data_IF_095342945737
#
_entry.id   IF_095342945737
#
_cell.length_a   1.000
_cell.length_b   1.000
_cell.length_c   1.000
_cell.angle_alpha   90.00
_cell.angle_beta   90.00
_cell.angle_gamma   90.00
#
_symmetry.space_group_name_H-M   'P 1'
#
loop_
_entity.id
_entity.type
_entity.pdbx_description
1 polymer ?
#
# COMPACT_ATOMS: atom_id res chain seq x y z
N UNK A 1 32.45 29.94 -21.59
CA UNK A 1 31.69 30.65 -20.11
C UNK A 1 31.74 29.51 -19.22
N UNK A 2 31.92 29.87 -17.60
CA UNK A 2 32.18 29.01 -16.81
C UNK A 2 31.11 28.76 -15.67
N UNK A 3 30.55 27.42 -15.29
CA UNK A 3 29.36 26.79 -14.91
C UNK A 3 28.82 27.98 -13.54
N UNK A 4 30.16 28.63 -12.98
CA UNK A 4 29.80 29.76 -12.35
C UNK A 4 29.02 31.19 -12.77
N UNK A 5 29.44 31.49 -13.85
CA UNK A 5 28.87 32.48 -14.71
C UNK A 5 27.21 32.06 -15.37
N UNK A 6 27.39 31.13 -15.34
CA UNK A 6 25.57 30.60 -15.64
C UNK A 6 24.89 30.35 -14.67
N UNK A 7 25.64 29.69 -13.06
CA UNK A 7 24.68 29.70 -11.96
C UNK A 7 24.29 31.59 -11.26
N UNK A 8 25.32 32.29 -11.68
CA UNK A 8 25.15 33.75 -11.46
C UNK A 8 24.52 34.45 -12.04
N UNK A 9 24.48 34.48 -13.50
CA UNK A 9 23.17 34.80 -14.03
C UNK A 9 22.01 34.46 -14.28
N UNK A 10 22.04 33.14 -13.49
CA UNK A 10 20.28 32.30 -13.77
C UNK A 10 20.12 33.40 -12.09
N UNK A 11 21.08 32.94 -11.28
CA UNK A 11 20.42 33.70 -9.95
C UNK A 11 19.69 35.49 -10.14
N UNK A 12 20.80 35.79 -10.80
CA UNK A 12 20.26 37.34 -10.99
C UNK A 12 19.37 37.68 -11.72
N UNK A 13 19.40 36.83 -13.03
CA UNK A 13 18.20 37.28 -14.12
C UNK A 13 16.68 36.68 -12.81
N UNK A 14 16.73 35.54 -12.39
CA UNK A 14 15.52 35.38 -11.47
C UNK A 14 15.31 36.18 -9.89
N UNK A 15 16.84 36.93 -9.92
CA UNK A 15 16.24 38.28 -8.76
C UNK A 15 15.85 39.29 -9.64
N UNK A 16 16.18 39.55 -10.44
CA UNK A 16 15.72 40.82 -11.53
C UNK A 16 14.31 40.32 -12.52
N UNK A 17 14.00 39.49 -12.58
CA UNK A 17 12.84 38.81 -13.14
C UNK A 17 11.66 39.10 -11.82
N UNK A 18 11.13 40.02 -11.20
CA UNK A 18 10.57 40.69 -9.98
C UNK A 18 9.46 40.01 -11.21
N UNK A 19 8.52 39.43 -10.59
CA UNK A 19 7.08 39.73 -10.38
C UNK A 19 5.99 40.31 -11.48
N UNK A 20 6.37 39.29 -12.50
CA UNK A 20 4.88 38.95 -13.25
C UNK A 20 4.39 37.88 -12.55
N UNK A 21 3.65 37.84 -11.44
CA UNK A 21 2.82 36.85 -11.41
C UNK A 21 1.60 37.03 -12.54
N UNK A 22 1.88 36.24 -13.96
CA UNK A 22 0.86 36.72 -14.79
C UNK A 22 -0.36 36.33 -14.52
N UNK A 23 -1.88 36.66 -15.10
CA UNK A 23 -2.79 36.28 -14.86
C UNK A 23 -2.87 34.38 -15.43
N UNK A 24 -1.85 34.32 -16.74
CA UNK A 24 -1.57 33.18 -17.32
C UNK A 24 -1.35 32.24 -15.97
N UNK A 25 -0.25 32.78 -15.43
CA UNK A 25 0.70 31.50 -14.90
C UNK A 25 -0.32 31.25 -13.34
N UNK A 26 -1.11 32.36 -13.19
CA UNK A 26 -2.21 32.18 -11.75
C UNK A 26 -3.30 30.58 -12.37
N UNK A 27 -3.64 31.61 -13.74
CA UNK A 27 -5.12 30.19 -14.12
C UNK A 27 -4.26 28.77 -14.65
N UNK A 28 -3.21 29.02 -14.74
CA UNK A 28 -2.28 27.49 -15.05
C UNK A 28 -2.05 26.81 -13.49
N UNK A 29 -1.95 27.05 -12.70
CA UNK A 29 -1.34 26.82 -11.56
C UNK A 29 -2.77 26.54 -10.94
N UNK A 30 -4.00 27.09 -11.01
CA UNK A 30 -4.65 26.37 -10.46
C UNK A 30 -5.75 25.78 -10.83
N UNK A 31 -5.55 25.69 -12.67
CA UNK A 31 -6.19 24.75 -13.11
C UNK A 31 -4.89 23.24 -13.13
N UNK A 32 -3.83 23.23 -12.57
CA UNK A 32 -3.07 22.33 -12.40
C UNK A 32 -3.74 21.57 -11.30
N UNK A 33 -3.54 22.31 -9.62
CA UNK A 33 -4.23 21.89 -8.90
C UNK A 33 -5.40 21.38 -8.52
N UNK A 34 -6.23 21.92 -9.34
CA UNK A 34 -7.63 20.90 -9.48
C UNK A 34 -7.73 19.58 -10.23
N UNK A 35 -6.87 19.71 -11.06
CA UNK A 35 -5.96 18.59 -12.17
C UNK A 35 -6.16 17.55 -10.96
N UNK A 36 -4.95 17.98 -10.54
CA UNK A 36 -4.16 17.12 -9.40
C UNK A 36 -5.10 16.44 -8.30
N UNK A 37 -5.75 17.36 -7.83
CA UNK A 37 -6.77 17.14 -6.88
C UNK A 37 -7.75 15.62 -7.56
N UNK A 38 -8.08 16.04 -8.81
CA UNK A 38 -8.79 14.52 -9.32
C UNK A 38 -8.28 13.52 -9.75
N UNK A 39 -6.79 13.16 -9.70
CA UNK A 39 -5.99 12.62 -10.06
C UNK A 39 -6.09 11.54 -8.54
N UNK A 40 -5.76 12.77 -7.65
CA UNK A 40 -5.62 11.99 -6.28
C UNK A 40 -6.99 11.46 -5.68
N UNK A 41 -7.59 11.69 -6.34
CA UNK A 41 -9.45 11.18 -5.47
C UNK A 41 -9.46 9.94 -6.88
N UNK A 42 -9.09 9.94 -8.15
CA UNK A 42 -8.89 8.39 -8.36
C UNK A 42 -8.04 7.49 -7.46
N UNK A 43 -7.20 8.10 -7.77
CA UNK A 43 -6.42 6.92 -6.92
C UNK A 43 -6.46 6.67 -5.50
N UNK A 44 -7.08 7.66 -4.89
CA UNK A 44 -8.15 7.37 -3.63
C UNK A 44 -9.27 6.40 -3.76
N UNK A 45 -9.79 6.26 -4.81
CA UNK A 45 -10.85 5.00 -5.43
C UNK A 45 -10.19 4.37 -5.72
N UNK A 46 -8.91 4.27 -6.44
CA UNK A 46 -8.51 2.45 -6.84
C UNK A 46 -8.06 2.09 -5.15
N UNK A 47 -7.16 3.14 -4.48
CA UNK A 47 -6.82 2.44 -3.36
C UNK A 47 -8.15 1.88 -2.58
N UNK A 48 -8.86 2.02 -2.56
CA UNK A 48 -9.64 1.69 -1.98
C UNK A 48 -10.78 0.78 -2.51
N UNK A 49 -10.52 0.03 -3.67
CA UNK A 49 -10.86 -0.83 -4.61
C UNK A 49 -10.18 -1.82 -4.14
N UNK A 50 -8.94 -1.59 -4.71
CA UNK A 50 -7.73 -2.72 -4.99
C UNK A 50 -6.55 -3.12 -3.48
N UNK A 51 -6.88 -2.40 -2.36
CA UNK A 51 -6.58 -2.40 -1.43
C UNK A 51 -6.74 -3.90 -0.66
N UNK A 52 -5.19 -4.84 -0.59
CA UNK A 52 -4.95 -5.88 -0.06
C UNK A 52 -4.52 -6.12 1.22
N UNK A 53 -3.92 -5.49 1.92
CA UNK A 53 -2.98 -5.01 3.36
C UNK A 53 -4.52 -5.40 4.35
N UNK A 54 -3.73 -5.53 5.24
CA UNK A 54 -4.40 -6.07 6.61
C UNK A 54 -5.54 -5.57 6.88
N UNK A 55 -5.10 -3.93 7.27
CA UNK A 55 -6.12 -2.93 7.69
C UNK A 55 -6.31 -1.72 6.68
N UNK A 56 -7.64 -1.69 6.36
CA UNK A 56 -7.76 -0.67 5.60
C UNK A 56 -7.73 1.34 6.47
N UNK A 57 -6.63 1.58 5.75
CA UNK A 57 -7.02 3.00 6.72
C UNK A 57 -7.02 4.23 5.57
N UNK A 58 -8.57 4.52 6.32
CA UNK A 58 -9.15 5.87 6.02
C UNK A 58 -8.14 6.73 5.62
N UNK A 59 -7.37 7.16 6.71
CA UNK A 59 -6.10 8.46 7.18
C UNK A 59 -5.32 8.21 6.07
N UNK A 60 -5.14 7.20 5.47
CA UNK A 60 -3.96 7.11 4.82
C UNK A 60 -4.43 7.23 2.79
N UNK A 61 -5.50 6.81 2.44
CA UNK A 61 -6.12 7.12 1.66
C UNK A 61 -6.12 8.98 1.41
N UNK A 62 -6.58 9.44 2.79
CA UNK A 62 -7.00 10.95 2.46
C UNK A 62 -5.39 11.53 2.15
N UNK A 63 -5.06 10.92 3.01
CA UNK A 63 -3.06 11.51 2.27
C UNK A 63 -2.55 11.22 0.99
N UNK A 64 -2.95 10.23 0.57
CA UNK A 64 -2.83 10.35 -0.76
C UNK A 64 -3.04 11.16 -1.98
N UNK A 65 -4.49 11.66 -1.77
CA UNK A 65 -5.22 12.67 -2.03
C UNK A 65 -4.07 14.35 -1.84
N UNK A 66 -3.92 14.38 -0.46
CA UNK A 66 -3.33 15.79 0.02
C UNK A 66 -1.35 15.26 -0.59
N UNK A 67 -1.27 14.19 -0.37
CA UNK A 67 -0.06 14.21 -1.20
C UNK A 67 0.64 14.95 -2.53
N UNK A 68 -0.63 14.39 -3.36
CA UNK A 68 -0.57 14.66 -5.12
C UNK A 68 -0.75 16.25 -5.02
N UNK A 69 -1.42 16.62 -4.41
CA UNK A 69 -2.16 18.29 -4.51
C UNK A 69 -0.80 18.96 -4.07
N UNK A 70 0.02 18.44 -2.65
CA UNK A 70 1.36 19.34 -2.01
C UNK A 70 2.19 18.91 -3.39
N UNK A 71 2.35 17.92 -3.53
CA UNK A 71 3.58 17.86 -4.52
C UNK A 71 3.45 18.60 -6.00
N UNK A 72 2.25 18.53 -6.49
CA UNK A 72 2.10 19.84 -7.41
C UNK A 72 2.32 21.02 -7.08
N UNK A 73 1.60 21.32 -5.98
CA UNK A 73 2.16 23.00 -5.58
C UNK A 73 3.56 23.10 -5.21
N UNK A 74 4.12 21.89 -4.66
CA UNK A 74 5.49 22.55 -4.11
C UNK A 74 6.50 22.46 -5.43
N UNK A 75 6.29 21.97 -6.80
CA UNK A 75 6.83 21.55 -8.17
C UNK A 75 6.08 22.75 -8.32
N UNK A 76 5.35 23.34 -8.37
CA UNK A 76 4.97 24.93 -9.00
C UNK A 76 6.05 25.87 -8.54
N UNK A 77 6.40 26.15 -7.24
CA UNK A 77 6.58 27.05 -6.42
C UNK A 77 8.17 26.95 -6.99
N UNK A 78 8.88 25.54 -6.75
CA UNK A 78 10.19 24.93 -7.05
C UNK A 78 10.24 25.56 -8.48
N UNK A 79 9.32 25.46 -9.48
CA UNK A 79 10.04 26.10 -11.02
C UNK A 79 9.75 27.60 -11.12
N UNK A 80 8.95 28.14 -10.31
CA UNK A 80 8.90 29.47 -10.63
C UNK A 80 9.82 30.43 -9.91
N UNK A 81 10.64 29.61 -8.50
CA UNK A 81 12.42 30.30 -8.51
C UNK A 81 12.92 29.78 -8.00
N UNK A 82 14.19 29.60 -8.30
CA UNK A 82 15.66 28.71 -8.28
C UNK A 82 15.93 28.78 -6.83
N UNK A 83 15.57 29.59 -6.00
CA UNK A 83 16.19 30.40 -4.63
C UNK A 83 15.17 29.26 -3.84
N UNK A 84 13.57 29.93 -3.87
CA UNK A 84 13.00 28.79 -2.99
C UNK A 84 13.23 27.38 -3.20
N UNK A 85 13.59 26.47 -4.54
CA UNK A 85 14.06 25.19 -4.99
C UNK A 85 14.93 24.78 -3.83
N UNK A 86 16.62 25.33 -3.90
CA UNK A 86 17.75 25.21 -3.17
C UNK A 86 16.98 25.25 -1.54
N UNK A 87 16.61 26.24 -1.01
CA UNK A 87 15.74 26.04 0.56
C UNK A 87 15.24 25.23 0.78
N UNK A 88 13.88 24.54 -0.10
CA UNK A 88 12.96 23.78 0.27
C UNK A 88 13.81 22.31 0.35
N UNK A 89 14.68 21.98 -0.65
CA UNK A 89 15.74 20.86 -0.92
C UNK A 89 16.29 20.43 0.64
N UNK A 90 16.82 21.75 1.25
CA UNK A 90 17.37 21.78 2.74
C UNK A 90 16.46 21.38 3.63
N UNK A 91 15.06 22.00 3.10
CA UNK A 91 13.87 22.03 4.46
C UNK A 91 13.61 20.72 4.42
N UNK A 92 13.12 19.83 3.24
CA UNK A 92 13.13 18.57 3.01
C UNK A 92 13.71 17.42 3.72
N UNK A 93 14.72 17.61 3.52
CA UNK A 93 15.96 17.03 3.82
C UNK A 93 16.35 16.58 5.33
N UNK A 94 15.41 17.59 5.72
CA UNK A 94 15.65 17.59 7.89
C UNK A 94 14.18 16.75 7.96
N UNK A 95 13.49 16.93 7.23
CA UNK A 95 12.24 16.31 7.90
C UNK A 95 11.87 14.71 7.57
N UNK A 96 12.43 13.91 9.00
CA UNK A 96 12.71 12.48 9.12
C UNK A 96 11.57 11.53 9.53
N UNK A 97 10.93 11.13 8.54
CA UNK A 97 9.78 10.45 9.23
C UNK A 97 10.35 9.18 10.36
N UNK A 98 9.60 8.86 11.24
CA UNK A 98 10.03 7.97 12.36
C UNK A 98 8.90 6.61 12.11
N UNK A 99 7.75 7.03 11.56
CA UNK A 99 6.96 5.55 11.53
C UNK A 99 7.07 5.26 10.25
N UNK A 100 7.22 4.07 10.52
CA UNK A 100 7.88 2.22 9.43
C UNK A 100 6.61 2.80 8.92
N UNK A 101 6.50 2.06 7.63
CA UNK A 101 5.81 2.40 6.62
C UNK A 101 5.50 0.39 6.54
N UNK A 102 4.44 -0.24 7.18
CA UNK A 102 4.36 -0.97 7.32
C UNK A 102 4.17 -2.21 5.94
N UNK A 103 3.34 -1.55 5.25
CA UNK A 103 2.99 -2.15 4.05
C UNK A 103 4.10 -1.63 2.45
N UNK A 104 4.36 -2.51 2.16
CA UNK A 104 5.21 -1.70 0.53
C UNK A 104 3.73 -1.45 -0.34
N UNK A 105 3.05 -1.94 -0.71
CA UNK A 105 1.95 -1.73 -1.22
C UNK A 105 1.46 -0.12 -1.10
N UNK A 106 1.36 0.59 0.00
CA UNK A 106 1.46 1.80 0.53
C UNK A 106 2.58 2.76 -0.03
N UNK A 107 3.62 2.26 -0.01
CA UNK A 107 5.05 3.11 -0.72
C UNK A 107 4.52 3.27 -2.43
N UNK A 108 4.08 1.98 -2.63
CA UNK A 108 3.84 2.43 -4.20
C UNK A 108 2.69 3.63 -4.31
N UNK A 109 1.81 3.45 -3.81
CA UNK A 109 0.66 4.13 -3.70
C UNK A 109 1.33 5.99 -3.81
N UNK A 110 1.94 6.12 -2.41
CA UNK A 110 2.66 7.50 -1.86
C UNK A 110 3.71 7.98 -3.29
N UNK A 111 4.71 7.08 -4.20
CA UNK A 111 5.42 7.06 -5.51
C UNK A 111 4.52 7.30 -6.52
N UNK A 112 3.21 6.81 -6.55
CA UNK A 112 2.37 7.22 -8.14
C UNK A 112 2.06 8.24 -7.52
N UNK A 113 1.49 8.88 -6.42
CA UNK A 113 1.19 10.45 -6.15
C UNK A 113 1.97 11.41 -6.03
N UNK A 114 3.23 11.53 -5.75
CA UNK A 114 4.13 12.08 -5.74
C UNK A 114 4.42 12.00 -7.40
N UNK A 115 4.03 11.00 -7.80
CA UNK A 115 4.93 11.63 -9.70
C UNK A 115 3.97 11.88 -10.43
N UNK A 116 2.82 11.78 -10.34
CA UNK A 116 1.34 12.55 -11.13
C UNK A 116 1.85 14.13 -10.42
N UNK A 117 1.66 14.35 -9.02
CA UNK A 117 2.00 15.83 -8.73
C UNK A 117 3.23 16.56 -9.56
N UNK A 118 4.48 15.61 -9.57
CA UNK A 118 5.58 16.41 -10.48
C UNK A 118 4.77 17.06 -11.57
N UNK A 119 4.75 15.44 -12.54
CA UNK A 119 4.16 15.60 -13.99
C UNK A 119 3.10 16.54 -14.45
N UNK A 120 1.88 16.82 -13.52
CA UNK A 120 0.96 17.71 -13.15
C UNK A 120 1.44 19.44 -13.42
N UNK A 121 2.62 19.75 -12.61
CA UNK A 121 3.13 20.89 -12.40
C UNK A 121 4.08 21.26 -13.60
N UNK A 122 4.73 20.14 -14.08
CA UNK A 122 5.41 19.88 -15.31
C UNK A 122 4.50 20.67 -16.29
N UNK A 123 3.23 20.51 -16.56
CA UNK A 123 2.25 20.75 -17.64
C UNK A 123 2.20 19.47 -19.07
N UNK A 124 3.07 18.38 -18.15
CA UNK A 124 3.20 17.31 -18.92
C UNK A 124 1.78 16.30 -18.64
N UNK A 125 0.49 16.56 -18.58
CA UNK A 125 -0.45 15.90 -18.79
C UNK A 125 -0.77 14.71 -19.50
N UNK A 126 -0.40 14.44 -20.68
CA UNK A 126 -0.18 13.16 -21.28
C UNK A 126 0.55 12.27 -20.58
N UNK A 127 1.73 12.54 -20.45
CA UNK A 127 2.51 11.32 -19.56
C UNK A 127 1.55 10.89 -18.17
N UNK A 128 0.97 11.97 -17.49
CA UNK A 128 0.07 12.05 -16.31
C UNK A 128 -1.01 10.66 -16.64
N UNK A 129 -1.41 10.77 -17.41
CA UNK A 129 -2.86 9.85 -18.09
C UNK A 129 -2.39 8.61 -18.14
N UNK A 130 -0.66 8.63 -19.26
CA UNK A 130 -0.23 7.08 -19.46
C UNK A 130 0.15 6.27 -18.22
N UNK A 131 0.76 7.32 -17.11
CA UNK A 131 1.45 6.47 -16.16
C UNK A 131 -0.28 5.82 -15.35
N UNK A 132 -1.07 6.80 -15.27
CA UNK A 132 -2.57 6.40 -14.61
C UNK A 132 -3.00 5.56 -14.99
N UNK A 133 -3.21 5.04 -16.07
CA UNK A 133 -3.48 4.15 -16.57
C UNK A 133 -2.68 2.88 -16.48
N UNK A 134 -1.28 2.81 -16.84
CA UNK A 134 -0.52 1.93 -16.58
C UNK A 134 -0.58 1.26 -15.11
N UNK A 135 -0.29 1.99 -14.48
CA UNK A 135 -0.15 2.11 -12.77
C UNK A 135 -1.55 1.54 -12.18
N UNK A 136 -2.89 1.48 -13.02
CA UNK A 136 -3.98 1.35 -12.91
C UNK A 136 -4.32 -0.16 -13.17
N UNK A 137 -3.80 -0.41 -14.16
CA UNK A 137 -3.62 -1.67 -15.00
C UNK A 137 -2.54 -3.09 -14.18
N UNK A 138 -1.79 -2.38 -13.77
CA UNK A 138 -1.01 -3.19 -12.75
C UNK A 138 -1.36 -3.56 -11.40
N UNK A 139 -1.86 -2.56 -10.66
CA UNK A 139 -2.52 -2.88 -9.25
C UNK A 139 -3.43 -3.84 -9.57
N UNK A 140 -4.27 -3.73 -10.81
CA UNK A 140 -5.31 -4.00 -11.22
C UNK A 140 -4.85 -5.91 -10.89
N UNK A 141 -3.65 -5.96 -11.80
CA UNK A 141 -3.42 -7.48 -12.31
C UNK A 141 -2.88 -8.31 -11.29
N UNK A 142 -2.17 -7.19 -10.11
CA UNK A 142 -1.46 -7.55 -9.31
C UNK A 142 -2.12 -8.04 -8.00
N UNK A 143 -3.42 -7.29 -7.42
CA UNK A 143 -4.61 -7.24 -6.67
C UNK A 143 -4.97 -8.84 -7.17
N UNK A 144 -5.95 -9.36 -8.51
CA UNK A 144 -6.39 -9.94 -9.28
C UNK A 144 -5.14 -11.02 -8.48
N UNK A 145 -4.12 -11.57 -8.83
CA UNK A 145 -3.63 -12.74 -8.52
C UNK A 145 -3.32 -13.08 -6.99
N UNK A 146 -3.40 -11.61 -5.98
CA UNK A 146 -3.06 -12.12 -4.70
C UNK A 146 -4.53 -12.55 -4.21
N UNK A 147 -5.74 -12.29 -4.66
CA UNK A 147 -6.85 -12.79 -3.93
C UNK A 147 -7.44 -14.77 -4.29
N UNK A 148 -6.12 -15.58 -3.50
CA UNK A 148 -5.86 -16.66 -3.84
C UNK A 148 -6.11 -17.19 -2.38
N UNK A 149 -6.76 -17.47 -1.60
CA UNK A 149 -7.72 -18.14 -0.33
C UNK A 149 -7.75 -17.03 1.24
N UNK A 150 -8.44 -16.95 1.97
CA UNK A 150 -8.63 -16.80 3.38
C UNK A 150 -7.29 -17.70 3.62
N UNK A 151 -6.39 -17.17 4.55
CA UNK A 151 -5.81 -18.06 5.53
C UNK A 151 -6.40 -18.15 6.76
N UNK A 152 -6.32 -19.14 7.60
CA UNK A 152 -6.97 -19.98 8.72
C UNK A 152 -6.10 -20.83 9.47
N UNK A 153 -5.45 -20.12 10.74
CA UNK A 153 -4.80 -21.22 11.74
C UNK A 153 -5.58 -22.05 12.41
N UNK A 154 -5.86 -23.71 12.01
CA UNK A 154 -6.38 -24.46 13.35
C UNK A 154 -6.13 -24.64 14.08
N UNK A 155 -6.43 -24.34 15.35
CA UNK A 155 -5.76 -25.70 16.29
C UNK A 155 -6.37 -26.59 16.94
N UNK A 156 -5.86 -27.78 17.00
CA UNK A 156 -6.63 -29.08 17.40
C UNK A 156 -6.28 -29.51 18.40
N UNK A 157 -6.87 -29.61 19.56
CA UNK A 157 -6.33 -30.53 20.47
C UNK A 157 -7.15 -32.39 20.62
N UNK A 158 -6.33 -33.30 20.19
CA UNK A 158 -6.88 -34.40 20.41
C UNK A 158 -5.93 -35.70 21.27
N UNK A 159 -6.70 -36.55 21.18
CA UNK A 159 -5.58 -38.05 22.02
C UNK A 159 -6.18 -38.96 21.00
N UNK A 160 -4.82 -39.84 21.34
CA UNK A 160 -5.05 -40.73 20.43
C UNK A 160 -4.43 -40.85 19.19
N UNK A 161 -3.43 -42.06 18.22
CA UNK A 161 -3.45 -41.86 16.64
C UNK A 161 -4.09 -41.88 15.84
N UNK A 162 -5.18 -42.94 16.29
CA UNK A 162 -6.38 -42.77 15.20
C UNK A 162 -7.01 -41.58 14.98
N UNK A 163 -7.36 -41.16 16.03
CA UNK A 163 -7.96 -39.71 15.88
C UNK A 163 -6.97 -38.44 14.88
N UNK A 164 -5.20 -38.37 14.97
CA UNK A 164 -4.29 -38.38 14.42
C UNK A 164 -4.71 -38.27 12.97
N UNK A 165 -4.89 -39.69 12.81
CA UNK A 165 -5.11 -39.75 11.33
C UNK A 165 -6.08 -39.59 10.45
N UNK A 166 -7.20 -39.70 10.98
CA UNK A 166 -8.54 -39.17 10.87
C UNK A 166 -8.23 -37.83 10.77
N UNK A 167 -7.56 -36.74 11.44
CA UNK A 167 -7.92 -35.61 11.37
C UNK A 167 -7.13 -35.20 9.82
N UNK A 168 -6.12 -35.80 9.69
CA UNK A 168 -4.78 -35.72 8.39
C UNK A 168 -5.85 -36.06 7.40
N UNK A 169 -6.70 -36.72 7.33
CA UNK A 169 -7.94 -37.69 6.41
C UNK A 169 -8.80 -36.29 6.03
N UNK A 170 -8.88 -35.96 6.91
CA UNK A 170 -9.91 -35.09 6.41
C UNK A 170 -9.73 -33.27 5.84
N UNK A 171 -8.41 -33.32 6.21
CA UNK A 171 -7.07 -32.35 5.65
C UNK A 171 -6.82 -32.36 4.74
N UNK A 172 -6.65 -33.87 3.84
CA UNK A 172 -5.57 -33.87 2.85
C UNK A 172 -6.99 -33.41 1.78
N UNK A 173 -8.10 -33.19 1.83
CA UNK A 173 -8.93 -32.34 0.70
C UNK A 173 -8.64 -31.09 0.60
N UNK A 174 -7.78 -30.51 1.37
CA UNK A 174 -7.82 -28.91 1.83
C UNK A 174 -6.04 -28.83 1.10
N UNK A 175 -5.87 -27.43 0.92
CA UNK A 175 -4.48 -27.58 0.72
C UNK A 175 -4.12 -27.02 1.92
N UNK A 176 -2.98 -27.52 2.99
CA UNK A 176 -2.93 -27.24 4.58
C UNK A 176 -1.36 -27.45 4.83
N UNK A 177 -0.72 -26.39 5.55
CA UNK A 177 0.28 -27.08 6.40
C UNK A 177 0.55 -26.75 7.50
N UNK A 178 1.48 -27.55 8.26
CA UNK A 178 1.67 -28.19 9.30
C UNK A 178 2.33 -27.10 10.12
N UNK A 179 2.19 -26.17 11.02
CA UNK A 179 3.12 -25.31 11.61
C UNK A 179 3.54 -25.69 12.78
N UNK A 180 2.86 -26.55 13.86
CA UNK A 180 3.32 -27.17 14.96
C UNK A 180 2.61 -28.44 15.09
N UNK A 181 3.12 -29.33 15.80
CA UNK A 181 2.54 -30.61 16.83
C UNK A 181 3.69 -30.55 18.03
N UNK A 182 2.47 -30.51 18.94
CA UNK A 182 3.04 -30.53 20.16
C UNK A 182 2.27 -31.63 21.19
N UNK A 183 3.40 -32.61 21.57
CA UNK A 183 2.78 -33.66 22.46
C UNK A 183 3.02 -33.20 24.07
N UNK A 184 1.94 -33.29 24.57
CA UNK A 184 1.82 -32.69 25.97
C UNK A 184 1.24 -33.77 26.85
N UNK A 185 1.36 -34.65 28.18
CA UNK A 185 0.85 -35.46 29.03
C UNK A 185 -0.58 -36.04 27.98
N UNK A 186 0.32 -36.97 26.55
CA UNK A 186 -1.42 -37.80 25.98
C UNK A 186 -2.18 -36.98 25.13
N UNK A 187 -2.08 -35.27 24.92
CA UNK A 187 -2.85 -34.63 24.55
C UNK A 187 -1.85 -34.17 23.23
N UNK A 188 -2.45 -34.10 22.44
CA UNK A 188 -1.61 -32.97 21.14
C UNK A 188 -2.64 -32.59 20.63
N UNK A 189 -1.65 -31.29 20.77
CA UNK A 189 -1.62 -29.71 20.13
C UNK A 189 -1.05 -29.86 18.66
N UNK A 190 -2.41 -29.65 17.97
CA UNK A 190 -1.72 -29.47 16.52
C UNK A 190 -1.84 -28.34 15.36
N UNK A 191 -1.08 -27.21 14.94
CA UNK A 191 -1.27 -26.09 14.63
C UNK A 191 -1.52 -25.94 13.39
N UNK A 192 -2.46 -26.25 12.42
CA UNK A 192 -2.52 -26.10 11.19
C UNK A 192 -3.39 -24.67 10.18
N UNK A 193 -2.08 -24.31 9.21
CA UNK A 193 -2.38 -23.03 8.15
C UNK A 193 -3.09 -23.70 7.48
N UNK A 194 -4.58 -23.31 6.84
CA UNK A 194 -5.76 -24.01 5.80
C UNK A 194 -5.71 -22.92 4.94
N UNK A 195 -5.54 -22.78 3.75
CA UNK A 195 -5.77 -22.09 2.50
C UNK A 195 -7.62 -22.20 2.24
N UNK A 196 -8.61 -21.77 2.42
CA UNK A 196 -9.71 -22.08 2.06
C UNK A 196 -10.20 -20.93 0.93
N UNK A 197 -10.94 -20.76 0.05
CA UNK A 197 -11.91 -19.93 -0.98
C UNK A 197 -13.09 -20.02 -0.55
N UNK A 198 -13.63 -20.85 -0.24
CA UNK A 198 -15.12 -20.53 0.88
C UNK A 198 -15.05 -20.47 1.99
N UNK A 199 -16.15 -19.53 2.37
CA UNK A 199 -16.20 -19.11 3.22
C UNK A 199 -15.30 -20.07 4.97
N UNK A 200 -16.35 -19.92 6.00
CA UNK A 200 -16.07 -20.39 7.18
C UNK A 200 -16.00 -22.00 7.23
N UNK A 201 -14.88 -22.53 7.42
CA UNK A 201 -14.43 -23.78 6.88
C UNK A 201 -15.03 -24.86 7.56
N UNK A 202 -16.08 -25.49 6.81
CA UNK A 202 -16.83 -26.78 7.43
C UNK A 202 -16.12 -27.95 7.96
N UNK A 203 -14.78 -27.94 7.49
CA UNK A 203 -13.98 -29.32 7.93
C UNK A 203 -13.64 -29.20 9.42
N UNK A 204 -13.71 -28.04 10.20
CA UNK A 204 -13.80 -27.61 11.48
C UNK A 204 -14.56 -28.67 12.13
N UNK A 205 -16.20 -28.31 11.57
CA UNK A 205 -17.28 -28.58 12.46
C UNK A 205 -16.64 -30.26 12.32
N UNK A 206 -16.72 -31.19 11.19
CA UNK A 206 -15.96 -32.10 10.62
C UNK A 206 -15.26 -32.85 11.52
N UNK A 207 -13.87 -31.97 12.26
CA UNK A 207 -13.06 -32.56 13.45
C UNK A 207 -13.19 -32.31 14.37
N UNK A 208 -14.22 -31.54 14.95
CA UNK A 208 -14.83 -31.29 16.43
C UNK A 208 -16.02 -32.62 16.80
N UNK A 209 -16.21 -32.88 15.64
CA UNK A 209 -17.31 -34.26 15.63
C UNK A 209 -16.21 -35.81 16.00
N UNK A 210 -15.32 -35.24 15.42
CA UNK A 210 -14.49 -36.88 15.92
C UNK A 210 -14.56 -37.28 17.10
N UNK A 211 -14.18 -38.59 17.69
CA UNK A 211 -13.96 -38.89 19.10
C UNK A 211 -12.86 -38.90 19.13
N UNK A 212 -12.18 -37.71 20.57
CA UNK A 212 -10.90 -38.12 21.00
C UNK A 212 -10.83 -36.60 20.33
N UNK A 213 -11.46 -35.94 20.11
CA UNK A 213 -11.04 -34.18 19.91
C UNK A 213 -11.38 -33.65 21.51
N UNK A 214 -10.63 -32.82 21.58
CA UNK A 214 -11.14 -31.92 23.10
C UNK A 214 -11.76 -30.92 22.43
N UNK A 215 -10.99 -30.11 21.69
CA UNK A 215 -11.33 -28.46 21.28
C UNK A 215 -10.64 -28.12 19.75
N UNK A 216 -11.23 -27.27 18.81
CA UNK A 216 -11.11 -27.10 17.84
C UNK A 216 -11.14 -25.63 17.72
N UNK A 217 -9.88 -24.79 17.89
CA UNK A 217 -9.92 -23.35 17.15
C UNK A 217 -9.96 -22.93 16.13
N UNK A 218 -10.33 -22.37 15.61
CA UNK A 218 -10.21 -21.78 13.78
C UNK A 218 -10.09 -20.19 14.04
N UNK A 219 -8.78 -19.31 13.49
CA UNK A 219 -8.63 -18.18 13.64
C UNK A 219 -8.40 -17.80 12.43
N UNK A 220 -9.00 -16.78 12.09
CA UNK A 220 -8.88 -15.91 10.68
C UNK A 220 -6.99 -15.23 10.63
N UNK A 221 -6.37 -15.65 10.11
CA UNK A 221 -5.00 -15.11 10.42
C UNK A 221 -4.92 -13.96 8.81
N UNK A 222 -5.07 -13.05 9.47
CA UNK A 222 -4.83 -11.66 8.49
C UNK A 222 -3.54 -11.26 8.20
N UNK A 223 -2.38 -11.63 8.67
CA UNK A 223 -1.20 -11.66 8.40
C UNK A 223 -1.01 -11.11 9.09
N UNK A 224 -1.00 -10.70 10.31
CA UNK A 224 -0.46 -10.34 11.47
C UNK A 224 0.04 -10.99 12.77
N UNK A 225 1.09 -11.78 12.86
CA UNK A 225 1.78 -12.41 13.57
C UNK A 225 2.99 -11.88 14.24
N UNK A 226 2.94 -10.54 15.52
CA UNK A 226 4.45 -9.67 16.16
C UNK A 226 4.68 -11.09 17.08
N UNK A 227 5.14 -11.86 16.59
CA UNK A 227 6.00 -12.58 18.07
C UNK A 227 7.22 -12.06 18.16
#
# INVERSE_FOLDING_TARGET
MSVKDVFKKSVLESFTANNGITLDFVISAVIALVVALLFGLFIYFVYKKYYGGVVYSASFGITLVGMTVLTCALTLAISSNIVISLGMVGALSIVRYRTAIKDPMDLLYLFWCISIGIMLAANVYFLAIITMVVMTVLVKVLFTRKKSGKIYVCVIHYEGEETGAEITRILGGIKYQIKSKTLRKGVVELTVEVMSKQGAPVFAEKIDALEGVSDVSLIQYNGEYNG
#
